data_IF_132856038550
#
_entry.id   IF_132856038550
#
_cell.length_a   1.000
_cell.length_b   1.000
_cell.length_c   1.000
_cell.angle_alpha   90.00
_cell.angle_beta   90.00
_cell.angle_gamma   90.00
#
_symmetry.space_group_name_H-M   'P 1'
#
loop_
_entity.id
_entity.type
_entity.pdbx_description
1 polymer ?
#
# COMPACT_ATOMS: atom_id res chain seq x y z
N UNK A 1 19.57 -42.70 8.69
CA UNK A 1 18.51 -42.64 7.58
C UNK A 1 17.62 -41.34 8.05
N UNK A 2 18.03 -40.73 6.99
CA UNK A 2 17.72 -38.95 6.38
C UNK A 2 16.53 -39.24 6.52
N UNK A 3 15.34 -39.80 6.67
CA UNK A 3 14.27 -39.38 6.63
C UNK A 3 13.12 -38.23 7.75
N UNK A 4 13.52 -38.08 8.77
CA UNK A 4 13.68 -37.01 9.34
C UNK A 4 14.07 -35.48 8.91
N UNK A 5 15.23 -35.46 8.18
CA UNK A 5 14.97 -34.41 7.14
C UNK A 5 13.76 -34.16 5.94
N UNK A 6 13.45 -35.10 5.57
CA UNK A 6 12.18 -35.05 4.59
C UNK A 6 11.48 -34.90 5.07
N UNK A 7 10.33 -35.35 6.01
CA UNK A 7 9.28 -34.77 7.05
C UNK A 7 9.93 -33.37 7.24
N UNK A 8 10.70 -33.03 7.73
CA UNK A 8 10.89 -31.71 8.40
C UNK A 8 10.80 -30.54 7.15
N UNK A 9 11.18 -30.87 6.02
CA UNK A 9 11.37 -29.92 4.79
C UNK A 9 9.85 -29.95 3.82
N UNK A 10 9.28 -31.45 4.23
CA UNK A 10 7.81 -30.92 3.68
C UNK A 10 6.96 -30.50 4.77
N UNK A 11 7.12 -30.43 6.02
CA UNK A 11 6.38 -29.44 7.02
C UNK A 11 6.64 -28.46 6.93
N UNK A 12 8.02 -27.76 6.65
CA UNK A 12 8.22 -26.31 6.52
C UNK A 12 7.43 -25.77 4.89
N UNK A 13 7.85 -26.43 4.03
CA UNK A 13 6.53 -26.43 2.81
C UNK A 13 5.20 -26.01 3.22
N UNK A 14 4.53 -27.12 4.02
CA UNK A 14 3.33 -27.11 4.11
C UNK A 14 3.13 -25.95 5.21
N UNK A 15 3.94 -25.32 5.98
CA UNK A 15 3.81 -23.99 6.95
C UNK A 15 3.44 -22.94 6.18
N UNK A 16 5.00 -23.02 4.94
CA UNK A 16 4.82 -21.61 4.29
C UNK A 16 4.09 -21.22 3.35
N UNK A 17 3.03 -22.53 3.03
CA UNK A 17 1.60 -22.70 1.96
C UNK A 17 0.32 -22.15 2.86
N UNK A 18 0.60 -22.26 4.06
CA UNK A 18 -0.45 -22.33 5.30
C UNK A 18 -0.27 -20.78 5.24
N UNK A 19 1.04 -20.01 5.41
CA UNK A 19 1.31 -18.77 5.50
C UNK A 19 0.65 -18.12 4.74
N UNK A 20 1.49 -18.44 3.32
CA UNK A 20 1.05 -17.57 2.16
C UNK A 20 -0.36 -17.27 1.89
N UNK A 21 -1.46 -18.20 1.82
CA UNK A 21 -2.74 -18.02 2.05
C UNK A 21 -3.16 -17.16 3.23
N UNK A 22 -2.75 -16.78 4.18
CA UNK A 22 -2.56 -16.03 5.35
C UNK A 22 -2.52 -14.56 4.65
N UNK A 23 -1.38 -14.40 4.13
CA UNK A 23 -0.85 -13.02 3.76
C UNK A 23 -1.58 -12.84 2.69
N UNK A 24 -1.69 -13.76 1.94
CA UNK A 24 -3.01 -12.94 0.52
C UNK A 24 -4.55 -12.75 1.38
N UNK A 25 -4.62 -13.38 2.19
CA UNK A 25 -6.22 -13.37 2.22
C UNK A 25 -5.85 -11.48 3.13
N UNK A 26 -4.78 -11.23 4.22
CA UNK A 26 -4.37 -10.09 4.40
C UNK A 26 -4.29 -8.77 3.57
N UNK A 27 -3.27 -9.74 2.28
CA UNK A 27 -3.17 -8.24 1.85
C UNK A 27 -4.76 -7.76 0.61
N UNK A 28 -5.66 -9.10 0.58
CA UNK A 28 -7.25 -8.54 -0.12
C UNK A 28 -8.17 -8.00 0.91
N UNK A 29 -7.78 -8.05 1.60
CA UNK A 29 -8.40 -7.42 3.43
C UNK A 29 -8.20 -5.88 3.25
N UNK A 30 -7.17 -5.87 2.88
CA UNK A 30 -5.78 -4.23 2.71
C UNK A 30 -6.49 -3.71 1.36
N UNK A 31 -6.36 -4.20 0.47
CA UNK A 31 -7.16 -3.88 -0.74
C UNK A 31 -8.57 -3.14 -0.67
N UNK A 32 -9.27 -4.30 0.24
CA UNK A 32 -10.74 -4.24 0.22
C UNK A 32 -11.08 -2.76 1.12
N UNK A 33 -9.41 -2.85 2.39
CA UNK A 33 -10.28 -1.73 2.89
C UNK A 33 -9.98 -0.12 2.32
N UNK A 34 -8.64 -0.04 1.34
CA UNK A 34 -8.47 1.26 0.69
C UNK A 34 -9.86 1.17 -0.35
N UNK A 35 -10.27 -0.01 -1.06
CA UNK A 35 -11.09 0.24 -2.28
C UNK A 35 -12.42 0.93 -1.56
N UNK A 36 -12.74 0.56 -0.15
CA UNK A 36 -13.51 0.96 0.64
C UNK A 36 -13.98 2.27 0.75
N UNK A 37 -12.75 2.65 1.24
CA UNK A 37 -12.45 4.41 1.86
C UNK A 37 -12.33 5.28 0.47
N UNK A 38 -11.81 4.79 -0.41
CA UNK A 38 -12.21 5.46 -1.73
C UNK A 38 -13.16 6.17 -2.44
N UNK A 39 -14.19 4.96 -1.97
CA UNK A 39 -15.46 4.78 -2.54
C UNK A 39 -16.41 5.74 -1.51
N UNK A 40 -16.38 5.55 -0.33
CA UNK A 40 -17.12 6.15 0.60
C UNK A 40 -16.71 8.14 0.45
N UNK A 41 -15.41 7.87 0.66
CA UNK A 41 -14.28 9.07 0.77
C UNK A 41 -15.72 10.51 -0.19
N UNK A 42 -15.87 10.58 -1.11
CA UNK A 42 -16.75 11.24 -2.14
C UNK A 42 -17.94 11.42 -1.30
N UNK A 43 -18.40 10.48 -0.72
CA UNK A 43 -20.18 10.50 0.22
C UNK A 43 -19.82 11.20 1.46
N UNK A 44 -18.65 10.96 2.05
CA UNK A 44 -18.51 11.78 3.71
C UNK A 44 -17.45 12.91 3.44
N UNK A 45 -16.98 13.43 2.18
CA UNK A 45 -16.65 14.67 2.07
C UNK A 45 -15.62 14.36 2.65
N UNK A 46 -14.67 12.79 2.75
CA UNK A 46 -13.34 12.75 2.85
C UNK A 46 -11.83 13.34 2.31
N UNK A 47 -10.46 13.53 2.98
CA UNK A 47 -9.59 13.50 1.79
C UNK A 47 -9.72 12.33 0.78
N UNK A 48 -9.11 12.55 -0.34
CA UNK A 48 -8.87 11.53 -1.52
C UNK A 48 -7.69 11.08 -0.76
N UNK A 49 -7.10 9.89 -1.39
CA UNK A 49 -5.64 9.16 -1.34
C UNK A 49 -4.81 10.10 -1.55
N UNK A 50 -4.87 10.65 -2.76
CA UNK A 50 -3.83 11.76 -2.73
C UNK A 50 -3.41 12.72 -1.96
N UNK A 51 -4.67 13.21 -1.45
CA UNK A 51 -4.56 14.43 -0.26
C UNK A 51 -3.77 13.99 1.09
N UNK A 52 -4.36 12.48 1.77
CA UNK A 52 -3.68 11.67 2.23
C UNK A 52 -2.29 11.72 2.32
N UNK A 53 -1.90 11.14 0.68
CA UNK A 53 -0.46 10.92 0.99
C UNK A 53 0.52 12.22 0.52
N UNK A 54 -0.50 13.43 -0.10
CA UNK A 54 0.49 14.75 0.28
C UNK A 54 0.68 15.24 1.81
N UNK A 55 -0.18 14.96 2.84
CA UNK A 55 0.30 15.48 3.45
C UNK A 55 1.11 14.57 4.48
N UNK A 56 0.99 13.60 4.19
CA UNK A 56 2.26 12.37 4.69
C UNK A 56 3.70 12.28 3.76
N UNK A 57 3.21 13.09 2.68
CA UNK A 57 4.82 13.56 1.96
C UNK A 57 5.94 14.07 2.79
N UNK A 58 7.30 13.97 2.15
CA UNK A 58 7.97 15.35 2.27
C UNK A 58 7.46 16.28 1.92
N UNK A 59 8.00 17.27 2.86
CA UNK A 59 7.95 18.59 2.50
C UNK A 59 9.12 19.17 1.49
N UNK A 60 7.94 18.83 -0.04
CA UNK A 60 9.44 19.53 -0.65
C UNK A 60 9.36 20.62 -0.73
N UNK A 61 10.15 21.78 -0.17
CA UNK A 61 10.16 22.87 -0.65
C UNK A 61 10.92 23.50 -2.12
N UNK A 62 9.93 23.90 -2.66
CA UNK A 62 10.11 24.28 -4.01
C UNK A 62 11.17 25.52 -4.03
N UNK A 63 12.06 25.51 -4.69
CA UNK A 63 13.64 26.06 -4.95
C UNK A 63 12.20 27.78 -5.23
N UNK A 64 12.28 29.13 -4.25
CA UNK A 64 11.71 29.88 -4.97
C UNK A 64 12.44 30.37 -6.54
N UNK A 65 11.52 30.03 -7.60
CA UNK A 65 11.81 30.10 -8.69
C UNK A 65 11.25 31.30 -9.29
N UNK A 66 12.07 32.59 -9.86
CA UNK A 66 11.93 33.77 -9.51
C UNK A 66 11.39 33.18 -11.53
N UNK A 67 9.85 33.64 -11.79
CA UNK A 67 8.99 33.04 -12.90
C UNK A 67 9.29 34.62 -13.30
N UNK A 68 9.55 34.38 -14.54
CA UNK A 68 10.08 35.49 -15.68
C UNK A 68 8.17 35.92 -15.92
N UNK A 69 8.03 37.43 -15.65
CA UNK A 69 7.14 38.01 -16.25
C UNK A 69 6.23 37.80 -17.20
N UNK A 70 5.76 36.94 -17.24
CA UNK A 70 4.69 36.79 -18.85
C UNK A 70 3.52 37.33 -19.00
N UNK A 71 3.75 38.35 -19.79
CA UNK A 71 2.70 39.39 -20.31
C UNK A 71 1.63 38.38 -20.70
N UNK A 72 0.51 38.66 -19.71
CA UNK A 72 -0.72 37.64 -19.97
C UNK A 72 -1.62 38.32 -21.30
N UNK A 73 -2.13 38.24 -21.52
CA UNK A 73 -3.26 38.76 -23.24
C UNK A 73 -4.15 39.65 -22.83
#
# INVERSE_FOLDING_TARGET
MSWLGFVLVILGIWLAFKVAGVVLRLIVTLLILVAAYWWLAPIFGWPTLGEVFYVMGPDVSVPDLSLPDLPLP
#
